data_IF_736339053628
#
_entry.id   IF_736339053628
#
_cell.length_a   1.000
_cell.length_b   1.000
_cell.length_c   1.000
_cell.angle_alpha   90.00
_cell.angle_beta   90.00
_cell.angle_gamma   90.00
#
_symmetry.space_group_name_H-M   'P 1'
#
loop_
_entity.id
_entity.type
_entity.pdbx_description
1 polymer ?
#
# COMPACT_ATOMS: atom_id res chain seq x y z
N UNK A 1 -12.54 2.79 -31.62
CA UNK A 1 -13.54 2.34 -30.14
C UNK A 1 -13.22 3.49 -29.20
N UNK A 2 -14.22 4.11 -28.77
CA UNK A 2 -13.86 4.67 -26.95
C UNK A 2 -13.20 3.47 -26.25
N UNK A 3 -11.80 3.68 -25.78
CA UNK A 3 -11.42 3.28 -24.65
C UNK A 3 -12.12 3.14 -23.45
N UNK A 4 -13.07 2.01 -23.35
CA UNK A 4 -13.98 1.85 -22.13
C UNK A 4 -12.77 2.55 -20.86
N UNK A 5 -13.40 3.33 -19.95
CA UNK A 5 -12.55 3.98 -18.72
C UNK A 5 -12.32 2.52 -18.34
N UNK A 6 -10.51 2.47 -18.35
CA UNK A 6 -9.63 1.15 -17.48
C UNK A 6 -10.18 1.29 -15.87
N UNK A 7 -10.62 0.72 -15.28
CA UNK A 7 -10.89 0.92 -13.79
C UNK A 7 -9.75 -0.45 -13.43
N UNK A 8 -8.81 -0.17 -12.37
CA UNK A 8 -7.81 -0.83 -11.68
C UNK A 8 -8.54 -1.81 -10.72
N UNK A 9 -8.63 -2.64 -10.95
CA UNK A 9 -8.52 -3.87 -10.13
C UNK A 9 -8.07 -4.18 -8.66
N UNK A 10 -6.54 -4.26 -8.79
CA UNK A 10 -5.96 -4.05 -8.08
C UNK A 10 -4.98 -3.59 -7.79
N UNK A 11 -3.94 -3.18 -7.03
CA UNK A 11 -2.93 -2.33 -6.95
C UNK A 11 -1.86 -3.23 -5.92
N UNK A 12 -0.39 -3.24 -6.46
CA UNK A 12 0.52 -3.44 -4.96
C UNK A 12 1.50 -2.50 -5.08
N UNK A 13 1.58 -2.19 -3.58
CA UNK A 13 2.56 -1.51 -3.03
C UNK A 13 3.58 -1.80 -2.30
N UNK A 14 4.62 -1.52 -2.73
CA UNK A 14 5.98 -1.57 -2.00
C UNK A 14 5.81 -0.75 -0.80
N UNK A 15 6.51 -1.30 0.57
CA UNK A 15 6.77 -0.11 1.53
C UNK A 15 7.96 -0.36 2.60
N UNK A 16 9.17 0.64 3.05
CA UNK A 16 9.78 0.49 3.35
C UNK A 16 10.11 1.41 4.95
N UNK A 17 10.62 0.75 5.54
CA UNK A 17 10.75 1.18 7.17
C UNK A 17 11.68 2.21 7.62
N UNK A 18 13.04 1.28 6.95
CA UNK A 18 13.88 2.30 6.89
C UNK A 18 14.59 2.45 5.62
N UNK A 19 14.86 3.35 5.61
CA UNK A 19 15.43 3.94 3.69
C UNK A 19 15.97 2.72 2.90
N UNK A 20 16.93 2.01 3.95
CA UNK A 20 17.70 1.06 3.57
C UNK A 20 17.61 0.04 3.97
N UNK A 21 16.53 -0.74 4.09
CA UNK A 21 16.29 -1.92 4.71
C UNK A 21 14.89 -2.65 3.32
N UNK A 22 15.03 -3.74 3.53
CA UNK A 22 13.81 -4.86 2.96
C UNK A 22 12.75 -4.08 2.69
N UNK A 23 12.00 -4.41 1.15
CA UNK A 23 10.87 -3.71 0.83
C UNK A 23 9.63 -4.70 1.58
N UNK A 24 8.52 -4.37 2.20
CA UNK A 24 7.53 -4.47 2.44
C UNK A 24 6.72 -4.37 1.53
N UNK A 25 5.67 -5.71 1.51
CA UNK A 25 4.16 -5.59 -0.15
C UNK A 25 3.11 -5.70 0.73
N UNK A 26 2.18 -5.12 0.16
CA UNK A 26 0.44 -4.41 0.61
C UNK A 26 -0.42 -4.51 -0.67
N UNK A 27 -1.44 -5.68 -1.21
CA UNK A 27 -1.92 -5.96 -2.18
C UNK A 27 -3.07 -4.96 -1.84
N UNK A 28 -3.93 -4.23 -2.83
CA UNK A 28 -4.85 -3.67 -2.43
C UNK A 28 -6.09 -4.40 -3.74
N UNK A 29 -7.19 -4.44 -3.03
CA UNK A 29 -8.23 -5.19 -4.12
C UNK A 29 -9.36 -4.20 -4.14
N UNK A 30 -9.43 -2.99 -5.30
CA UNK A 30 -10.54 -2.25 -4.84
C UNK A 30 -11.90 -2.77 -5.52
N UNK A 31 -11.78 -4.00 -5.91
CA UNK A 31 -13.29 -4.61 -6.62
C UNK A 31 -13.67 -5.18 -4.99
N UNK A 32 -12.97 -5.85 -4.55
CA UNK A 32 -13.78 -5.86 -2.40
C UNK A 32 -13.39 -5.29 -1.68
N UNK A 33 -12.55 -4.11 -1.88
CA UNK A 33 -12.69 -3.20 -0.84
C UNK A 33 -11.38 -3.54 -0.26
N UNK A 34 -10.70 -4.34 -0.55
CA UNK A 34 -10.08 -5.20 1.03
C UNK A 34 -8.46 -5.07 0.55
N UNK A 35 -7.35 -4.70 2.06
CA UNK A 35 -6.11 -5.33 1.39
C UNK A 35 -5.09 -6.22 2.44
N UNK A 36 -4.39 -6.59 2.10
CA UNK A 36 -3.65 -7.50 2.67
C UNK A 36 -2.39 -6.99 2.47
N UNK A 37 -1.38 -7.49 3.94
CA UNK A 37 -0.10 -8.03 3.88
C UNK A 37 0.63 -9.24 3.27
N UNK A 38 1.03 -8.73 1.90
CA UNK A 38 1.62 -9.99 1.60
C UNK A 38 3.15 -10.37 2.16
N UNK A 39 3.25 -9.21 2.30
CA UNK A 39 5.54 -9.60 2.85
C UNK A 39 5.69 -8.38 3.97
N UNK A 40 5.65 -8.74 5.17
CA UNK A 40 6.23 -7.48 6.30
C UNK A 40 7.98 -7.25 5.81
N UNK A 41 8.21 -5.74 5.67
CA UNK A 41 9.28 -5.40 5.78
C UNK A 41 10.66 -5.83 6.75
N UNK A 42 11.23 -5.76 6.20
CA UNK A 42 13.10 -6.25 7.58
C UNK A 42 12.77 -7.35 8.25
N UNK A 43 13.52 -7.84 9.26
CA UNK A 43 13.40 -8.79 10.03
C UNK A 43 12.49 -8.62 11.66
N UNK A 44 12.42 -7.02 11.67
CA UNK A 44 11.32 -6.61 12.96
C UNK A 44 10.13 -6.51 12.30
N UNK A 45 9.41 -7.81 12.10
CA UNK A 45 8.07 -7.88 11.64
C UNK A 45 7.20 -7.34 12.46
N UNK A 46 7.58 -6.86 14.50
CA UNK A 46 6.72 -6.40 15.09
C UNK A 46 6.33 -4.36 14.32
N UNK A 47 7.50 -4.29 13.91
CA UNK A 47 7.61 -2.98 13.47
C UNK A 47 7.07 -2.52 12.09
N UNK A 48 7.50 -3.53 11.44
CA UNK A 48 6.77 -3.39 9.83
C UNK A 48 5.62 -3.65 9.62
N UNK A 49 4.84 -4.83 10.46
CA UNK A 49 3.71 -4.46 10.58
C UNK A 49 2.61 -3.43 11.08
N UNK A 50 3.54 -2.89 11.91
CA UNK A 50 2.95 -1.03 12.54
C UNK A 50 2.66 -0.38 11.41
N UNK A 51 4.13 -0.43 10.77
CA UNK A 51 4.26 0.29 9.01
C UNK A 51 3.09 -0.13 8.31
N UNK A 52 2.98 -1.11 7.76
CA UNK A 52 1.69 -1.57 6.62
C UNK A 52 0.37 -1.76 6.99
N UNK A 53 -0.20 -1.64 8.79
CA UNK A 53 -1.42 -1.03 8.82
C UNK A 53 -1.77 0.00 9.20
N UNK A 54 -0.45 0.90 9.02
CA UNK A 54 -0.38 2.32 8.79
C UNK A 54 -0.85 2.68 7.25
N UNK A 55 0.22 2.56 6.40
CA UNK A 55 -0.04 2.73 5.18
C UNK A 55 -1.69 2.27 4.43
N UNK A 56 -1.84 1.14 5.07
CA UNK A 56 -3.40 0.29 4.76
C UNK A 56 -4.47 1.94 4.92
N UNK A 57 -4.48 2.20 6.28
CA UNK A 57 -5.15 3.20 6.96
C UNK A 57 -5.14 4.31 5.60
N UNK A 58 -3.83 4.78 5.76
CA UNK A 58 -3.60 6.01 5.22
C UNK A 58 -4.02 5.69 3.55
N UNK A 59 -3.92 4.48 3.06
CA UNK A 59 -4.46 4.49 1.36
C UNK A 59 -6.14 4.58 1.70
N UNK A 60 -6.83 3.77 2.29
CA UNK A 60 -7.89 3.84 2.94
C UNK A 60 -8.81 5.46 2.81
N UNK A 61 -7.79 6.03 3.21
CA UNK A 61 -8.62 7.19 4.07
C UNK A 61 -8.18 8.26 2.24
N UNK A 62 -7.83 8.30 1.28
CA UNK A 62 -7.71 8.73 0.03
C UNK A 62 -9.20 8.70 -0.59
N UNK A 63 -9.49 9.67 -1.12
CA UNK A 63 -10.54 9.46 -2.35
C UNK A 63 -10.39 8.14 -3.73
N UNK A 64 -11.11 7.24 -3.66
CA UNK A 64 -11.11 6.52 -4.66
C UNK A 64 -10.10 7.06 -6.64
N UNK A 65 -10.69 8.22 -6.38
CA UNK A 65 -10.00 9.00 -7.75
C UNK A 65 -7.96 9.16 -7.91
N UNK A 66 -7.80 9.14 -6.51
CA UNK A 66 -5.99 9.39 -6.57
C UNK A 66 -5.58 8.18 -6.11
N UNK A 67 -5.26 7.01 -6.75
CA UNK A 67 -4.49 6.53 -6.83
C UNK A 67 -2.90 6.89 -6.64
N UNK A 68 -1.98 6.64 -5.87
CA UNK A 68 -0.78 7.31 -5.32
C UNK A 68 0.13 6.53 -6.23
N UNK A 69 1.46 7.31 -6.72
CA UNK A 69 2.17 6.43 -7.72
C UNK A 69 3.37 6.18 -6.79
N UNK A 70 3.76 7.27 -5.92
CA UNK A 70 4.62 7.39 -4.49
C UNK A 70 3.97 8.11 -3.41
N UNK A 71 4.14 7.59 -2.27
CA UNK A 71 4.08 8.63 -0.77
C UNK A 71 5.39 8.24 -0.06
N UNK A 72 5.52 9.49 0.60
CA UNK A 72 6.48 9.48 1.88
C UNK A 72 5.82 10.13 2.95
N UNK A 73 5.77 9.38 4.13
CA UNK A 73 5.24 9.56 5.08
C UNK A 73 5.82 9.55 6.31
N UNK A 74 6.09 11.01 7.01
CA UNK A 74 6.55 10.74 7.97
C UNK A 74 5.36 10.01 9.22
N UNK A 75 6.31 9.14 10.01
CA UNK A 75 6.08 8.71 11.24
C UNK A 75 6.51 9.09 12.86
N UNK A 76 5.62 9.59 13.69
CA UNK A 76 6.14 10.17 14.99
C UNK A 76 6.04 8.85 15.78
#
# INVERSE_FOLDING_TARGET
MPQKEQKIAAAVYLYQVDNDGEWGEIRFDFATGTAEIVWLAELDTVKSNVFARTAIRYIYGLPEVRLLKEAVVMFD
#
